data_IF_364059941060
#
_entry.id   IF_364059941060
#
_cell.length_a   1.000
_cell.length_b   1.000
_cell.length_c   1.000
_cell.angle_alpha   90.00
_cell.angle_beta   90.00
_cell.angle_gamma   90.00
#
_symmetry.space_group_name_H-M   'P 1'
#
loop_
_entity.id
_entity.type
_entity.pdbx_description
1 polymer ?
#
# COMPACT_ATOMS: atom_id res chain seq x y z
N UNK A 1 6.65 -17.38 -23.16
CA UNK A 1 5.89 -16.26 -23.08
C UNK A 1 6.26 -15.64 -21.82
N UNK A 2 6.02 -14.07 -21.91
CA UNK A 2 5.87 -13.18 -20.38
C UNK A 2 4.99 -13.36 -19.76
N UNK A 3 6.09 -13.19 -18.28
CA UNK A 3 4.54 -12.99 -16.82
C UNK A 3 3.62 -12.13 -17.51
N UNK A 4 2.01 -12.34 -17.58
CA UNK A 4 1.07 -11.18 -17.45
C UNK A 4 0.58 -10.97 -16.17
N UNK A 5 0.38 -9.58 -15.76
CA UNK A 5 0.12 -8.89 -14.38
C UNK A 5 -0.78 -8.18 -14.71
N UNK A 6 -2.41 -8.08 -13.94
CA UNK A 6 -3.10 -7.07 -13.86
C UNK A 6 -3.19 -6.25 -12.80
N UNK A 7 -2.86 -5.10 -12.62
CA UNK A 7 -2.68 -4.00 -11.48
C UNK A 7 -4.54 -3.17 -11.21
N UNK A 8 -4.75 -3.97 -10.04
CA UNK A 8 -5.94 -3.21 -9.84
C UNK A 8 -5.77 -1.90 -9.18
N UNK A 9 -5.71 -0.86 -10.21
CA UNK A 9 -5.53 0.37 -9.35
C UNK A 9 -4.29 1.11 -9.83
N UNK A 10 -4.18 1.51 -11.34
CA UNK A 10 -2.69 2.32 -11.81
C UNK A 10 -2.87 3.98 -11.42
N UNK A 11 -2.72 4.08 -9.74
CA UNK A 11 -3.04 5.48 -9.17
C UNK A 11 -1.87 5.87 -8.77
N UNK A 12 -0.95 6.27 -8.18
CA UNK A 12 -0.06 7.37 -7.60
C UNK A 12 1.07 6.37 -7.47
N UNK A 13 0.47 4.92 -6.58
CA UNK A 13 2.15 3.65 -7.02
C UNK A 13 1.73 2.72 -8.28
N UNK A 14 0.27 2.58 -7.95
CA UNK A 14 0.13 1.34 -9.51
C UNK A 14 0.93 2.13 -10.63
N UNK A 15 0.82 3.26 -11.00
CA UNK A 15 1.03 3.51 -12.41
C UNK A 15 2.42 3.71 -12.64
N UNK A 16 3.29 4.20 -11.92
CA UNK A 16 4.35 4.17 -12.24
C UNK A 16 4.96 2.62 -11.71
N UNK A 17 4.60 1.84 -10.77
CA UNK A 17 4.85 0.70 -11.24
C UNK A 17 4.53 -0.10 -12.32
N UNK A 18 3.53 0.18 -12.66
CA UNK A 18 3.16 -0.43 -14.24
C UNK A 18 4.05 -0.28 -15.38
N UNK A 19 4.61 0.76 -15.37
CA UNK A 19 5.69 1.56 -16.13
C UNK A 19 6.83 0.80 -16.09
N UNK A 20 7.55 0.53 -14.65
CA UNK A 20 8.73 -0.22 -14.51
C UNK A 20 8.76 -1.80 -14.81
N UNK A 21 7.57 -2.04 -14.66
CA UNK A 21 7.49 -3.46 -15.04
C UNK A 21 7.43 -4.07 -16.55
N UNK A 22 6.74 -3.06 -17.49
CA UNK A 22 6.85 -3.11 -18.36
C UNK A 22 8.32 -2.64 -19.14
N UNK A 23 8.94 -1.81 -18.86
CA UNK A 23 10.42 -1.71 -18.91
C UNK A 23 11.20 -2.96 -18.91
N UNK A 24 10.93 -3.93 -17.78
CA UNK A 24 11.45 -5.13 -17.51
C UNK A 24 11.02 -6.01 -18.32
N UNK A 25 10.00 -6.23 -19.53
CA UNK A 25 9.42 -7.15 -20.07
C UNK A 25 8.20 -7.90 -19.73
N UNK A 26 7.35 -7.47 -18.44
CA UNK A 26 5.94 -7.83 -18.52
C UNK A 26 5.45 -7.42 -18.96
N UNK A 27 4.03 -8.36 -19.35
CA UNK A 27 2.80 -7.63 -20.23
C UNK A 27 1.86 -6.59 -18.85
N UNK A 28 1.53 -5.70 -19.04
CA UNK A 28 0.49 -5.25 -18.14
C UNK A 28 -0.54 -4.74 -18.50
N UNK A 29 -1.44 -5.28 -17.58
CA UNK A 29 -2.99 -5.04 -17.46
C UNK A 29 -3.41 -3.34 -16.87
N UNK A 30 -3.30 -2.72 -16.83
CA UNK A 30 -4.05 -1.66 -15.30
C UNK A 30 -5.24 -0.78 -15.54
N UNK A 31 -5.92 -0.90 -14.14
CA UNK A 31 -7.10 -0.30 -14.23
C UNK A 31 -7.63 1.28 -13.72
N UNK A 32 -8.20 1.68 -14.30
CA UNK A 32 -8.48 3.29 -13.69
C UNK A 32 -9.79 3.21 -12.95
N UNK A 33 -10.48 4.07 -11.77
CA UNK A 33 -11.97 4.37 -12.16
C UNK A 33 -11.98 6.21 -13.13
N UNK A 34 -11.54 6.77 -13.81
CA UNK A 34 -11.69 7.62 -14.75
C UNK A 34 -11.65 7.41 -16.02
N UNK A 35 -12.36 7.16 -16.80
CA UNK A 35 -12.20 7.09 -18.45
C UNK A 35 -11.53 7.71 -18.92
N UNK A 36 -11.34 9.37 -18.60
CA UNK A 36 -9.99 10.20 -19.22
C UNK A 36 -8.57 9.89 -19.08
N UNK A 37 -8.54 8.76 -18.10
CA UNK A 37 -6.89 7.76 -18.14
C UNK A 37 -6.68 6.74 -18.60
N UNK A 38 -7.28 6.64 -19.42
CA UNK A 38 -7.46 5.12 -19.81
C UNK A 38 -6.51 5.50 -21.35
N UNK A 39 -6.84 6.48 -22.01
CA UNK A 39 -5.91 7.35 -22.93
C UNK A 39 -4.50 7.17 -22.70
N UNK A 40 -4.02 8.14 -21.11
CA UNK A 40 -2.90 7.92 -20.69
C UNK A 40 -2.12 6.88 -20.29
N UNK A 41 -2.90 5.43 -19.95
CA UNK A 41 -2.42 4.36 -20.21
C UNK A 41 -2.38 3.09 -21.25
N UNK A 42 -2.59 3.62 -22.41
CA UNK A 42 -2.50 2.89 -22.97
C UNK A 42 -1.62 3.75 -24.23
N UNK A 43 -1.15 4.92 -23.71
CA UNK A 43 -0.05 5.63 -24.36
C UNK A 43 1.40 5.19 -23.59
N UNK A 44 0.70 4.44 -22.41
CA UNK A 44 2.07 4.01 -21.48
C UNK A 44 2.59 2.71 -22.03
N UNK A 45 1.55 2.16 -22.97
CA UNK A 45 1.97 0.67 -22.67
C UNK A 45 1.41 -0.46 -22.00
N UNK A 46 0.89 0.34 -21.47
CA UNK A 46 -0.58 -0.08 -20.48
C UNK A 46 -2.17 -0.85 -20.68
N UNK A 47 -2.51 -1.90 -21.02
CA UNK A 47 -3.80 -2.66 -21.27
C UNK A 47 -4.54 -2.05 -20.25
N UNK A 48 -5.96 -1.02 -21.19
CA UNK A 48 -6.06 0.01 -20.00
C UNK A 48 -7.95 -0.97 -19.75
N UNK A 49 -8.33 -0.65 -18.74
CA UNK A 49 -9.26 -0.97 -18.04
C UNK A 49 -9.97 -0.19 -17.10
N UNK A 50 -11.17 0.12 -17.21
CA UNK A 50 -12.53 0.87 -16.58
C UNK A 50 -12.85 0.08 -15.23
N UNK A 51 -12.41 -0.28 -14.48
CA UNK A 51 -13.19 -0.55 -13.12
C UNK A 51 -12.97 0.04 -12.57
N UNK A 52 -14.63 0.12 -11.72
CA UNK A 52 -14.50 0.98 -10.37
C UNK A 52 -15.04 -0.33 -9.39
N UNK A 53 -14.71 -0.14 -8.16
CA UNK A 53 -15.28 -1.28 -6.79
C UNK A 53 -16.02 -0.56 -6.17
N UNK A 54 -17.44 -0.81 -5.99
CA UNK A 54 -18.53 -0.70 -5.22
C UNK A 54 -18.87 -1.61 -3.76
N UNK A 55 -19.13 -1.23 -2.61
CA UNK A 55 -19.38 -1.98 -2.19
C UNK A 55 -20.48 -2.87 -2.36
N UNK A 56 -21.81 -2.77 -3.15
CA UNK A 56 -22.73 -4.20 -3.36
C UNK A 56 -22.60 -4.18 -5.17
N UNK A 57 -21.32 -3.46 -6.01
CA UNK A 57 -21.01 -4.01 -6.97
C UNK A 57 -20.11 -3.86 -7.73
N UNK A 58 -19.22 -4.30 -8.68
CA UNK A 58 -18.22 -3.91 -9.59
C UNK A 58 -18.59 -3.23 -11.39
N UNK A 59 -18.26 -2.52 -11.01
CA UNK A 59 -18.26 -1.92 -12.54
C UNK A 59 -17.34 -1.66 -13.53
N UNK A 60 -17.29 -2.08 -14.59
CA UNK A 60 -16.58 -2.59 -15.72
C UNK A 60 -16.69 -4.06 -16.02
N UNK A 61 -15.44 -4.17 -17.05
CA UNK A 61 -15.70 -5.74 -17.51
C UNK A 61 -14.29 -6.67 -16.77
N UNK A 62 -14.53 -6.89 -15.66
CA UNK A 62 -13.15 -7.33 -14.34
C UNK A 62 -13.36 -9.05 -14.92
N UNK A 63 -14.34 -9.66 -15.39
CA UNK A 63 -13.63 -11.07 -16.24
C UNK A 63 -12.78 -10.85 -17.29
N UNK A 64 -12.48 -9.96 -18.07
CA UNK A 64 -11.15 -9.74 -18.82
C UNK A 64 -10.30 -9.08 -18.60
N UNK A 65 -10.36 -8.32 -17.47
CA UNK A 65 -9.22 -7.72 -16.44
C UNK A 65 -8.21 -8.92 -15.84
N UNK A 66 -8.90 -9.62 -15.42
CA UNK A 66 -8.53 -11.23 -14.94
C UNK A 66 -8.10 -12.06 -15.61
N UNK A 67 -8.64 -12.02 -17.49
CA UNK A 67 -8.24 -13.41 -18.44
C UNK A 67 -6.88 -13.25 -18.17
N UNK A 68 -6.10 -14.72 -18.16
CA UNK A 68 -4.57 -14.98 -18.54
C UNK A 68 -3.91 -13.44 -17.68
N UNK A 69 -4.04 -13.75 -16.54
CA UNK A 69 -3.21 -12.81 -15.67
C UNK A 69 -2.91 -13.92 -14.65
N UNK A 70 -1.47 -14.00 -14.72
CA UNK A 70 -0.47 -15.03 -13.63
C UNK A 70 -0.69 -14.32 -12.32
N UNK A 71 -0.76 -13.18 -12.19
CA UNK A 71 0.11 -12.02 -10.94
C UNK A 71 -1.38 -11.01 -10.76
N UNK A 72 -2.35 -10.65 -9.99
CA UNK A 72 -3.04 -10.28 -9.48
C UNK A 72 -2.49 -8.78 -8.58
N UNK A 73 -2.11 -7.59 -8.65
CA UNK A 73 -1.69 -6.21 -7.95
C UNK A 73 -3.17 -5.93 -7.70
N UNK A 74 -3.32 -5.99 -6.47
CA UNK A 74 -4.53 -5.33 -5.41
C UNK A 74 -4.10 -4.13 -4.91
N UNK A 75 -3.89 -2.50 -5.53
CA UNK A 75 -3.22 -1.11 -5.38
C UNK A 75 -4.67 -0.16 -4.86
N UNK A 76 -5.41 -0.46 -3.98
CA UNK A 76 -7.00 0.27 -4.32
C UNK A 76 -6.75 0.71 -2.17
N UNK A 77 -6.63 2.37 -2.12
CA UNK A 77 -6.78 3.19 -1.02
C UNK A 77 -7.88 2.70 -0.49
N UNK A 78 -8.44 1.99 1.19
CA UNK A 78 -9.70 2.08 1.50
C UNK A 78 -10.62 3.54 1.37
N UNK A 79 -10.23 4.40 0.80
CA UNK A 79 -10.79 5.48 0.47
C UNK A 79 -11.63 6.07 1.80
N UNK A 80 -11.52 5.96 2.76
CA UNK A 80 -12.48 6.46 4.31
C UNK A 80 -12.65 7.84 4.66
N UNK A 81 -11.47 8.48 4.09
CA UNK A 81 -10.91 9.75 4.87
C UNK A 81 -12.30 10.63 3.94
N UNK A 82 -12.75 10.73 3.22
CA UNK A 82 -13.93 11.45 1.88
C UNK A 82 -15.04 10.97 2.60
N UNK A 83 -15.77 10.13 3.30
CA UNK A 83 -16.73 9.29 3.49
C UNK A 83 -17.06 9.98 5.25
N UNK A 84 -17.81 11.05 5.33
CA UNK A 84 -18.77 11.81 6.18
C UNK A 84 -19.42 10.50 6.83
N UNK A 85 -19.64 9.86 6.59
CA UNK A 85 -20.88 8.76 6.85
C UNK A 85 -20.41 8.16 8.22
N UNK A 86 -21.52 8.59 9.27
CA UNK A 86 -21.56 7.99 10.44
C UNK A 86 -22.13 6.59 10.47
N UNK A 87 -22.19 5.90 9.27
CA UNK A 87 -22.32 4.76 9.29
C UNK A 87 -21.04 3.35 9.37
N UNK A 88 -21.43 2.59 10.14
CA UNK A 88 -20.76 1.68 10.89
C UNK A 88 -20.47 0.32 8.99
N UNK A 89 -20.51 1.13 8.35
CA UNK A 89 -20.36 0.16 7.02
C UNK A 89 -18.89 -0.41 7.01
N UNK A 90 -18.80 -1.54 6.19
CA UNK A 90 -17.27 -2.28 6.08
C UNK A 90 -17.45 -1.71 4.29
N UNK A 91 -17.67 -0.51 3.99
CA UNK A 91 -17.81 -0.12 2.50
C UNK A 91 -16.50 -0.57 1.75
N UNK A 92 -14.81 -0.87 2.66
CA UNK A 92 -13.74 -1.32 1.66
C UNK A 92 -14.04 -2.75 1.61
N UNK A 93 -13.68 -3.12 2.86
CA UNK A 93 -13.96 -4.94 2.78
C UNK A 93 -15.27 -5.66 1.96
N UNK A 94 -16.70 -4.65 1.93
CA UNK A 94 -17.46 -5.55 0.82
C UNK A 94 -16.58 -5.13 -0.60
N UNK A 95 -16.32 -3.81 -0.98
CA UNK A 95 -15.29 -3.80 -2.30
C UNK A 95 -14.89 -5.36 -2.50
N UNK A 96 -13.86 -5.49 -1.74
CA UNK A 96 -12.59 -6.90 -1.52
C UNK A 96 -13.14 -8.23 -1.58
N UNK A 97 -14.73 -8.34 -0.64
CA UNK A 97 -15.48 -9.85 -0.58
C UNK A 97 -15.92 -9.94 -2.38
N UNK A 98 -16.72 -8.66 -3.01
CA UNK A 98 -17.37 -8.59 -4.31
C UNK A 98 -16.43 -9.15 -5.27
N UNK A 99 -14.71 -8.75 -5.20
CA UNK A 99 -13.91 -9.15 -5.89
C UNK A 99 -13.31 -10.59 -5.87
N UNK A 100 -13.65 -10.82 -4.95
CA UNK A 100 -13.17 -12.77 -4.60
C UNK A 100 -13.61 -13.82 -5.57
N UNK A 101 -14.86 -13.65 -5.65
CA UNK A 101 -15.43 -14.65 -6.49
C UNK A 101 -14.91 -14.36 -8.50
N UNK A 102 -14.38 -12.80 -8.75
CA UNK A 102 -13.98 -12.82 -9.89
C UNK A 102 -12.56 -13.73 -9.84
N UNK A 103 -12.01 -13.27 -8.86
CA UNK A 103 -10.45 -14.36 -8.59
C UNK A 103 -10.37 -15.49 -9.02
N UNK A 104 -11.40 -16.23 -8.20
CA UNK A 104 -11.45 -17.62 -8.24
C UNK A 104 -11.93 -17.84 -9.57
N UNK A 105 -12.92 -17.82 -10.50
CA UNK A 105 -13.80 -17.73 -11.31
C UNK A 105 -12.41 -17.67 -12.48
N UNK A 106 -11.14 -16.36 -12.42
CA UNK A 106 -10.27 -16.39 -13.35
C UNK A 106 -9.45 -17.54 -13.41
N UNK A 107 -9.00 -18.22 -12.20
CA UNK A 107 -7.92 -19.43 -11.69
C UNK A 107 -6.64 -18.56 -11.57
N UNK A 108 -6.26 -17.22 -11.52
CA UNK A 108 -5.54 -16.68 -10.74
C UNK A 108 -4.87 -17.27 -9.09
N UNK A 109 -4.13 -17.92 -8.93
CA UNK A 109 -2.94 -18.43 -7.86
C UNK A 109 -2.35 -17.85 -7.11
N UNK A 110 -1.97 -16.33 -7.51
CA UNK A 110 -1.56 -15.46 -6.89
C UNK A 110 -1.35 -13.94 -6.48
N UNK A 111 -1.61 -13.37 -5.82
CA UNK A 111 -2.27 -12.03 -5.19
C UNK A 111 -1.57 -11.75 -4.41
N UNK A 112 -1.01 -10.17 -5.13
CA UNK A 112 -0.29 -9.11 -3.88
C UNK A 112 -1.31 -8.14 -3.38
N UNK A 113 -1.32 -7.96 -2.55
CA UNK A 113 -2.52 -6.82 -1.66
C UNK A 113 -1.39 -5.77 -1.06
N UNK A 114 -1.67 -4.63 -1.98
CA UNK A 114 -0.88 -3.29 -0.80
C UNK A 114 -2.01 -3.11 0.27
N UNK A 115 -1.36 -3.24 1.28
CA UNK A 115 -2.00 -3.23 2.43
C UNK A 115 -1.24 -1.60 3.54
N UNK A 116 -1.05 -1.31 4.44
CA UNK A 116 -0.69 -0.53 5.44
C UNK A 116 -0.48 -0.59 6.48
N UNK A 117 0.67 -0.32 6.99
CA UNK A 117 1.02 -0.12 8.54
C UNK A 117 0.20 0.35 9.79
N UNK A 118 -0.98 1.03 9.34
CA UNK A 118 -2.27 1.10 9.62
C UNK A 118 -3.21 0.35 10.71
N UNK A 119 -2.72 -1.20 10.20
CA UNK A 119 -3.46 -2.21 10.89
C UNK A 119 -2.30 -2.28 12.68
N UNK A 120 -1.78 -1.71 12.57
CA UNK A 120 -0.98 -2.00 13.99
C UNK A 120 -1.53 0.00 14.94
N UNK A 121 -1.98 -0.70 15.54
CA UNK A 121 -1.80 0.90 16.69
C UNK A 121 -0.62 1.88 17.11
N UNK A 122 -0.99 2.68 17.69
CA UNK A 122 0.40 3.46 18.54
C UNK A 122 0.41 3.11 19.90
N UNK A 123 1.25 2.92 20.36
CA UNK A 123 1.09 2.79 22.20
C UNK A 123 2.65 3.80 22.61
N UNK A 124 2.15 3.52 24.07
CA UNK A 124 3.08 4.13 25.29
C UNK A 124 3.03 3.00 26.20
N UNK A 125 4.90 2.41 26.07
CA UNK A 125 5.47 2.93 25.55
C UNK A 125 5.62 2.12 24.29
N UNK A 126 6.66 3.66 23.46
CA UNK A 126 6.75 2.98 21.55
C UNK A 126 7.66 2.00 22.12
N UNK A 127 6.87 0.83 21.00
CA UNK A 127 7.64 -0.55 20.60
C UNK A 127 7.78 -1.05 19.28
N UNK A 128 8.57 -1.73 19.29
CA UNK A 128 9.46 -2.47 17.70
C UNK A 128 8.31 -3.19 16.98
N UNK A 129 7.57 -3.39 16.15
CA UNK A 129 6.55 -3.80 15.62
C UNK A 129 6.60 -4.68 14.13
N UNK A 130 6.90 -6.10 14.46
CA UNK A 130 6.75 -6.93 13.09
C UNK A 130 6.09 -7.66 13.33
N UNK A 131 6.03 -8.48 11.73
CA UNK A 131 4.85 -9.12 11.42
C UNK A 131 4.00 -9.93 12.27
N UNK A 132 4.43 -10.21 13.17
CA UNK A 132 4.44 -11.32 13.76
C UNK A 132 3.66 -10.79 15.31
N UNK A 133 3.30 -9.30 15.08
CA UNK A 133 3.04 -8.43 16.09
C UNK A 133 1.42 -8.22 16.44
N UNK A 134 0.39 -8.91 17.06
CA UNK A 134 -1.04 -8.44 17.14
C UNK A 134 -1.35 -7.44 16.37
N UNK A 135 -2.79 -7.61 15.23
CA UNK A 135 -3.06 -6.48 15.11
C UNK A 135 -4.25 -5.64 15.81
N UNK A 136 -3.69 -4.37 16.04
CA UNK A 136 -4.38 -3.47 16.95
C UNK A 136 -4.78 -2.12 16.35
N UNK A 137 -5.69 -2.06 15.41
CA UNK A 137 -5.36 -0.60 14.68
C UNK A 137 -6.63 0.68 15.34
N UNK A 138 -6.18 1.31 15.53
CA UNK A 138 -6.52 3.06 15.87
C UNK A 138 -7.65 3.52 15.06
N UNK A 139 -7.88 3.53 13.78
CA UNK A 139 -8.40 3.82 12.71
C UNK A 139 -9.33 2.91 12.05
N UNK A 140 -10.40 3.60 11.45
CA UNK A 140 -11.12 2.49 10.89
C UNK A 140 -10.65 1.88 9.84
N UNK A 141 -10.10 3.24 8.87
CA UNK A 141 -9.39 2.36 7.74
C UNK A 141 -8.72 1.24 7.85
N UNK A 142 -7.32 1.01 9.66
CA UNK A 142 -6.73 0.17 9.87
C UNK A 142 -7.56 -1.17 9.94
N UNK A 143 -8.95 -0.72 10.53
CA UNK A 143 -9.74 -2.47 10.94
C UNK A 143 -10.28 -2.87 9.82
N UNK A 144 -10.94 -2.31 8.97
CA UNK A 144 -11.18 -2.70 8.08
C UNK A 144 -10.10 -3.53 6.41
N UNK A 145 -9.07 -3.00 6.90
CA UNK A 145 -7.67 -3.54 6.20
C UNK A 145 -7.70 -4.88 6.82
N UNK A 146 -7.20 -4.94 7.98
CA UNK A 146 -7.38 -6.13 8.85
C UNK A 146 -8.13 -7.13 8.72
N UNK A 147 -9.78 -6.52 8.17
CA UNK A 147 -10.46 -7.99 7.91
C UNK A 147 -9.75 -7.82 6.18
N UNK A 148 -10.04 -6.99 5.52
CA UNK A 148 -9.69 -7.12 4.08
C UNK A 148 -8.52 -8.51 4.00
N UNK A 149 -7.01 -8.09 4.73
CA UNK A 149 -6.06 -8.85 4.86
C UNK A 149 -6.75 -10.33 5.13
N UNK A 150 -7.32 -10.42 6.25
CA UNK A 150 -7.63 -11.81 6.91
C UNK A 150 -9.05 -12.53 5.56
N UNK A 151 -9.42 -11.80 4.81
CA UNK A 151 -10.47 -12.58 4.04
C UNK A 151 -9.66 -13.01 2.95
N UNK A 152 -8.37 -12.49 2.32
CA UNK A 152 -8.16 -12.39 1.06
C UNK A 152 -6.82 -13.42 1.37
N UNK A 153 -6.17 -13.66 2.71
CA UNK A 153 -5.21 -14.65 3.02
C UNK A 153 -5.86 -15.75 3.28
N UNK A 154 -7.19 -16.22 3.63
CA UNK A 154 -7.65 -17.40 4.27
C UNK A 154 -8.47 -17.99 2.81
N UNK A 155 -8.20 -17.42 1.98
CA UNK A 155 -8.63 -17.93 0.11
C UNK A 155 -7.91 -19.08 0.38
N UNK A 156 -8.85 -19.98 -0.27
CA UNK A 156 -8.01 -21.68 -0.32
C UNK A 156 -7.88 -21.63 -2.03
N UNK A 157 -8.40 -20.76 -2.62
CA UNK A 157 -8.12 -20.91 -4.16
C UNK A 157 -6.73 -19.96 -4.69
N UNK A 158 -6.48 -19.55 -3.94
CA UNK A 158 -5.39 -18.61 -4.46
C UNK A 158 -4.44 -18.01 -2.89
N UNK A 159 -3.39 -17.62 -2.95
CA UNK A 159 -2.34 -17.04 -2.20
C UNK A 159 -2.37 -15.79 -2.05
N UNK A 160 -2.37 -15.03 -1.23
CA UNK A 160 -2.14 -13.47 -1.45
C UNK A 160 -0.93 -13.39 0.13
N UNK A 161 0.01 -12.57 -0.76
CA UNK A 161 1.08 -11.95 0.00
C UNK A 161 0.79 -10.47 0.04
N UNK A 162 1.01 -10.53 1.05
CA UNK A 162 0.64 -9.23 1.88
C UNK A 162 1.51 -7.93 1.60
N UNK A 163 1.63 -6.53 1.62
CA UNK A 163 2.60 -5.47 1.71
C UNK A 163 2.28 -4.42 2.68
N UNK A 164 2.54 -4.53 3.95
CA UNK A 164 2.13 -3.23 5.17
C UNK A 164 2.61 -2.24 4.91
N UNK A 165 2.78 -1.03 3.82
CA UNK A 165 3.39 -0.09 3.67
C UNK A 165 3.50 0.96 4.47
N UNK A 166 4.35 2.01 5.04
CA UNK A 166 4.31 2.94 5.90
C UNK A 166 3.66 4.15 4.97
N UNK A 167 3.88 5.16 5.47
CA UNK A 167 3.40 6.68 5.26
C UNK A 167 4.25 6.87 3.68
N UNK A 168 3.82 7.06 2.58
CA UNK A 168 4.03 6.78 1.18
C UNK A 168 4.49 8.03 0.81
N UNK A 169 6.47 8.57 0.61
CA UNK A 169 6.56 9.58 0.21
C UNK A 169 6.92 9.39 -1.20
N UNK A 170 7.10 10.41 -2.11
CA UNK A 170 7.81 10.52 -3.37
C UNK A 170 8.02 12.52 -3.82
N UNK A 171 8.36 12.45 -5.29
CA UNK A 171 8.86 13.56 -5.41
C UNK A 171 7.63 15.14 -5.06
N UNK A 172 6.27 14.26 -5.94
CA UNK A 172 4.82 14.82 -5.82
C UNK A 172 3.99 15.15 -4.06
N UNK A 173 4.98 14.07 -3.38
CA UNK A 173 4.18 13.48 -1.93
C UNK A 173 4.86 13.74 -0.82
N UNK A 174 4.78 15.16 -0.32
CA UNK A 174 5.13 15.64 0.50
C UNK A 174 4.50 15.51 2.22
N UNK A 175 4.52 14.37 2.90
CA UNK A 175 3.79 14.90 4.49
C UNK A 175 3.43 16.30 5.08
N UNK A 176 5.01 16.99 5.10
CA UNK A 176 5.41 17.90 5.62
C UNK A 176 3.82 19.08 5.09
N UNK A 177 3.62 19.33 3.97
CA UNK A 177 2.73 19.98 3.35
C UNK A 177 1.37 19.96 4.36
N UNK A 178 0.71 19.05 4.84
CA UNK A 178 -0.18 19.25 5.45
C UNK A 178 -0.18 19.62 7.20
N UNK A 179 1.56 19.65 7.59
CA UNK A 179 1.62 20.08 8.87
C UNK A 179 1.96 21.50 9.24
N UNK A 180 2.74 21.84 8.03
CA UNK A 180 3.46 23.57 7.59
C UNK A 180 2.48 24.28 8.20
N UNK A 181 3.02 24.93 9.65
CA UNK A 181 2.18 25.94 9.81
C UNK A 181 1.58 25.82 11.30
N UNK A 182 1.15 25.06 11.18
CA UNK A 182 0.20 24.04 12.41
C UNK A 182 0.80 24.02 13.55
N UNK A 183 -0.32 24.42 15.00
CA UNK A 183 0.45 24.58 16.13
C UNK A 183 -0.38 23.08 16.72
N UNK A 184 -0.08 23.56 18.18
CA UNK A 184 -0.08 21.89 19.08
C UNK A 184 -0.12 20.77 18.40
N UNK A 185 0.87 20.53 17.87
CA UNK A 185 0.77 19.01 17.29
C UNK A 185 1.17 17.73 17.67
N UNK A 186 0.28 17.00 17.90
CA UNK A 186 0.66 15.98 19.12
C UNK A 186 1.88 15.13 18.27
N UNK A 187 2.53 14.61 19.85
CA UNK A 187 3.52 12.92 19.54
C UNK A 187 4.81 13.89 19.29
N UNK A 188 5.11 14.63 19.57
CA UNK A 188 6.44 15.06 18.87
C UNK A 188 8.13 14.38 18.79
N UNK A 189 8.11 13.38 19.58
CA UNK A 189 8.78 12.44 20.00
C UNK A 189 8.46 10.63 19.29
N UNK A 190 7.20 11.01 18.83
CA UNK A 190 6.77 9.35 18.14
C UNK A 190 8.00 8.92 16.77
N UNK A 191 8.09 8.48 16.32
CA UNK A 191 8.92 7.34 15.46
C UNK A 191 7.71 7.93 13.91
N UNK A 192 8.63 8.89 12.68
CA UNK A 192 7.85 8.37 11.73
C UNK A 192 8.41 7.03 10.61
N UNK A 193 7.33 6.49 10.09
CA UNK A 193 7.13 5.11 9.63
C UNK A 193 7.51 5.31 8.10
N UNK A 194 7.87 5.88 7.25
CA UNK A 194 7.82 6.04 6.11
C UNK A 194 8.79 5.33 5.03
N UNK A 195 8.23 5.47 3.53
CA UNK A 195 8.68 4.85 2.59
C UNK A 195 8.58 5.46 1.24
N UNK A 196 9.77 5.25 0.56
CA UNK A 196 9.94 5.96 -0.88
C UNK A 196 9.13 5.26 -1.72
N UNK A 197 8.27 6.16 -2.64
CA UNK A 197 7.13 5.39 -4.08
C UNK A 197 9.10 4.27 -4.78
N UNK A 198 9.92 4.60 -4.92
CA UNK A 198 10.51 3.55 -5.61
C UNK A 198 11.21 2.96 -5.15
N UNK A 199 11.27 2.56 -3.74
CA UNK A 199 11.64 1.48 -2.73
C UNK A 199 10.04 0.30 -2.78
N UNK A 200 9.12 1.07 -2.31
CA UNK A 200 7.99 0.31 -2.96
C UNK A 200 7.55 -0.54 -4.12
N UNK A 201 7.59 0.17 -5.42
CA UNK A 201 8.63 -0.46 -6.39
C UNK A 201 9.08 -1.71 -6.51
N UNK A 202 10.31 -1.25 -5.75
CA UNK A 202 11.46 -2.10 -5.93
C UNK A 202 10.99 -3.70 -4.74
N UNK A 203 10.60 -3.43 -3.80
CA UNK A 203 9.91 -4.75 -2.89
C UNK A 203 8.70 -4.78 -3.99
N UNK A 204 7.72 -4.42 -4.22
CA UNK A 204 7.00 -5.38 -5.19
C UNK A 204 7.53 -6.32 -6.32
N UNK A 205 8.48 -5.50 -7.15
CA UNK A 205 9.20 -6.11 -8.25
C UNK A 205 9.86 -7.66 -7.59
N UNK A 206 10.66 -7.70 -6.24
CA UNK A 206 11.52 -8.34 -5.63
C UNK A 206 10.29 -9.60 -5.27
N UNK A 207 9.32 -8.86 -5.10
CA UNK A 207 8.01 -10.26 -4.82
C UNK A 207 7.91 -11.03 -6.42
N UNK A 208 7.73 -10.03 -7.23
CA UNK A 208 7.42 -10.80 -8.60
C UNK A 208 8.34 -11.59 -9.21
N UNK A 209 9.67 -11.31 -8.98
CA UNK A 209 10.40 -11.88 -9.39
C UNK A 209 10.74 -13.87 -8.74
N UNK A 210 9.94 -13.84 -7.93
CA UNK A 210 9.62 -15.48 -6.68
C UNK A 210 8.60 -15.98 -8.03
N UNK A 211 7.56 -15.27 -8.46
CA UNK A 211 6.43 -16.28 -9.32
C UNK A 211 7.49 -17.24 -9.90
N UNK A 212 8.44 -17.08 -10.59
CA UNK A 212 9.22 -18.08 -11.22
C UNK A 212 10.11 -19.14 -10.56
N UNK A 213 10.07 -18.91 -9.07
CA UNK A 213 10.55 -19.69 -8.22
C UNK A 213 9.87 -21.02 -7.72
N UNK A 214 10.03 -22.29 -7.51
CA UNK A 214 8.37 -23.43 -7.10
C UNK A 214 8.72 -23.55 -5.82
N UNK A 215 9.66 -22.46 -4.93
CA UNK A 215 10.36 -22.59 -3.67
C UNK A 215 9.50 -21.51 -3.05
N UNK A 216 8.97 -20.79 -3.47
CA UNK A 216 8.59 -19.38 -3.07
C UNK A 216 7.36 -19.42 -2.24
N UNK A 217 6.83 -19.68 -1.06
CA UNK A 217 6.40 -19.48 -0.57
C UNK A 217 5.27 -18.41 -0.12
N UNK A 218 4.10 -18.72 -0.94
CA UNK A 218 3.21 -17.15 -0.87
C UNK A 218 2.39 -17.39 0.34
N UNK A 219 1.57 -16.42 0.35
CA UNK A 219 0.73 -16.05 1.99
C UNK A 219 1.63 -14.67 2.51
N UNK A 220 2.92 -14.65 1.88
CA UNK A 220 3.51 -13.87 3.27
C UNK A 220 2.70 -12.29 3.73
N UNK A 221 3.35 -12.11 4.47
CA UNK A 221 3.17 -10.64 5.04
C UNK A 221 4.65 -10.03 5.16
N UNK A 222 4.72 -8.82 4.70
CA UNK A 222 6.10 -8.06 4.91
C UNK A 222 5.32 -6.24 4.98
N UNK A 223 6.33 -6.08 6.35
CA UNK A 223 6.03 -4.57 6.47
C UNK A 223 7.01 -4.15 5.52
N UNK A 224 6.64 -2.81 5.18
CA UNK A 224 7.67 -2.44 4.50
C UNK A 224 7.54 -0.90 4.67
N UNK A 225 9.30 0.00 5.32
CA UNK A 225 9.24 0.88 5.84
C UNK A 225 10.66 1.52 5.65
N UNK A 226 10.99 2.71 5.39
CA UNK A 226 12.76 2.95 5.28
C UNK A 226 13.36 2.60 6.86
N UNK A 227 14.57 1.94 6.90
CA UNK A 227 15.04 2.08 8.41
C UNK A 227 14.89 2.77 9.10
N UNK A 228 15.06 3.87 8.38
CA UNK A 228 15.34 5.76 9.33
C UNK A 228 13.80 5.53 10.35
N UNK A 229 13.76 6.14 11.53
CA UNK A 229 12.72 6.67 12.41
C UNK A 229 13.39 7.56 13.00
N UNK A 230 13.41 8.63 12.59
CA UNK A 230 13.50 9.91 13.70
C UNK A 230 12.31 10.41 14.17
N UNK A 231 12.20 11.02 14.92
CA UNK A 231 10.89 11.72 15.61
C UNK A 231 10.18 12.22 14.79
N UNK A 232 9.16 12.71 14.46
CA UNK A 232 7.87 13.66 13.93
C UNK A 232 8.46 14.80 13.96
N UNK A 233 9.01 15.26 15.06
CA UNK A 233 9.52 16.97 14.92
C UNK A 233 10.75 17.29 14.42
N UNK A 234 11.66 15.97 14.59
CA UNK A 234 13.30 16.07 13.86
C UNK A 234 12.44 15.86 12.24
N UNK A 235 12.06 14.91 11.80
CA UNK A 235 11.26 14.70 10.34
C UNK A 235 10.82 16.30 10.04
N UNK A 236 9.63 16.35 10.54
CA UNK A 236 8.88 17.70 10.03
C UNK A 236 9.78 18.83 9.73
N UNK A 237 10.00 19.18 11.13
CA UNK A 237 10.93 20.69 11.13
C UNK A 237 11.79 20.54 9.59
N UNK A 238 13.19 19.51 9.75
CA UNK A 238 14.13 19.42 8.51
C UNK A 238 13.17 19.47 7.14
N UNK A 239 12.15 19.12 6.83
CA UNK A 239 11.46 18.77 5.72
C UNK A 239 11.48 20.03 5.71
N UNK A 240 10.63 20.94 6.29
CA UNK A 240 9.77 22.34 6.00
C UNK A 240 11.11 23.05 5.90
N UNK A 241 12.02 23.34 6.25
CA UNK A 241 12.95 24.18 6.48
C UNK A 241 13.75 23.87 4.72
N UNK A 242 14.01 22.28 4.20
CA UNK A 242 13.96 21.78 2.84
C UNK A 242 13.69 22.75 1.86
N UNK A 243 11.92 22.57 2.28
CA UNK A 243 11.18 23.10 1.29
C UNK A 243 10.44 24.57 1.41
N UNK A 244 11.02 25.50 2.07
CA UNK A 244 11.11 26.74 2.56
C UNK A 244 9.22 27.19 3.16
N UNK A 245 9.09 25.85 4.04
CA UNK A 245 7.64 26.16 4.71
C UNK A 245 7.57 26.38 5.83
N UNK A 246 6.27 26.88 6.50
CA UNK A 246 6.28 27.43 7.92
C UNK A 246 6.58 26.33 8.80
N UNK A 247 7.31 26.26 9.82
CA UNK A 247 7.68 25.21 10.85
C UNK A 247 6.08 24.68 11.57
N UNK A 248 6.08 23.55 11.55
CA UNK A 248 4.74 23.16 12.82
C UNK A 248 5.15 23.22 14.32
N UNK A 249 4.58 24.04 14.78
CA UNK A 249 4.40 24.03 16.24
C UNK A 249 4.11 22.79 16.90
N UNK A 250 4.88 22.20 17.99
CA UNK A 250 4.12 20.53 18.59
C UNK A 250 4.08 21.31 20.02
N UNK A 251 3.07 20.09 20.48
CA UNK A 251 2.99 20.29 21.86
C UNK A 251 4.01 20.03 22.74
N UNK A 252 4.09 21.06 24.14
CA UNK A 252 5.12 20.35 24.81
C UNK A 252 4.47 19.62 26.06
N UNK A 253 5.32 18.83 26.51
CA UNK A 253 5.11 17.77 27.67
C UNK A 253 3.99 17.04 27.69
N UNK A 254 4.21 16.30 26.32
CA UNK A 254 2.92 15.06 26.36
C UNK A 254 3.92 13.88 26.23
N UNK A 255 3.63 12.86 26.92
CA UNK A 255 4.19 11.64 26.39
C UNK A 255 3.62 11.07 24.58
N UNK A 256 4.47 10.85 23.72
CA UNK A 256 4.40 10.60 23.03
C UNK A 256 4.04 9.30 22.50
N UNK A 257 2.73 9.01 22.13
CA UNK A 257 2.96 7.42 21.43
C UNK A 257 3.00 7.23 20.27
N UNK A 258 3.63 6.10 19.67
CA UNK A 258 3.99 6.07 18.57
C UNK A 258 4.24 4.25 18.28
N UNK A 259 4.68 3.73 17.53
CA UNK A 259 5.36 2.34 17.00
C UNK A 259 6.52 2.26 15.99
N UNK A 260 7.45 1.74 16.00
CA UNK A 260 8.87 1.55 15.31
C UNK A 260 8.35 0.36 14.67
N UNK A 261 8.02 0.55 12.90
CA UNK A 261 7.84 -0.25 11.79
C UNK A 261 9.11 -1.25 11.26
N UNK A 262 9.74 -2.45 12.12
CA UNK A 262 10.64 -3.55 11.15
C UNK A 262 10.19 -4.00 10.52
N UNK A 263 11.13 -3.27 9.22
CA UNK A 263 11.21 -3.89 7.75
C UNK A 263 12.36 -5.24 7.34
N UNK A 264 12.84 -5.81 8.78
CA UNK A 264 14.22 -6.79 8.73
C UNK A 264 13.01 -8.17 7.56
N UNK A 265 12.02 -8.10 7.30
CA UNK A 265 11.62 -9.53 6.78
C UNK A 265 12.14 -9.40 5.68
N UNK A 266 11.68 -8.02 5.05
CA UNK A 266 11.86 -7.27 3.57
C UNK A 266 13.24 -7.79 3.23
N UNK A 267 14.18 -7.07 4.30
CA UNK A 267 15.94 -6.96 3.76
C UNK A 267 16.15 -8.58 3.95
N UNK A 268 15.72 -9.55 5.01
CA UNK A 268 16.15 -11.04 5.08
C UNK A 268 15.84 -11.69 4.13
N UNK A 269 14.41 -11.86 3.84
CA UNK A 269 13.90 -12.92 2.92
C UNK A 269 13.41 -12.66 1.07
N UNK A 270 13.45 -11.15 1.13
CA UNK A 270 13.21 -10.94 -0.34
C UNK A 270 14.84 -10.11 -0.91
N UNK A 271 15.71 -9.97 0.14
CA UNK A 271 17.34 -9.47 0.03
C UNK A 271 16.82 -8.00 -0.83
N UNK A 272 15.74 -7.15 0.24
CA UNK A 272 15.34 -5.61 -0.43
C UNK A 272 16.72 -4.85 0.28
N UNK A 273 17.90 -4.07 -0.25
CA UNK A 273 18.66 -3.13 0.20
C UNK A 273 17.24 -1.59 0.08
N UNK A 274 17.16 -0.69 0.90
CA UNK A 274 16.49 0.58 0.54
C UNK A 274 17.19 1.67 0.07
N UNK A 275 16.75 1.78 -1.01
CA UNK A 275 17.55 2.94 -1.55
C UNK A 275 17.37 4.33 -1.42
N UNK A 276 16.27 4.43 -0.64
CA UNK A 276 16.14 6.07 -0.88
C UNK A 276 15.93 5.82 0.92
N UNK A 277 16.49 7.85 1.18
CA UNK A 277 16.53 8.08 2.51
C UNK A 277 15.11 8.54 2.94
N UNK A 278 14.19 8.76 4.06
CA UNK A 278 13.23 9.35 3.78
C UNK A 278 13.53 11.09 4.24
#
# INVERSE_FOLDING_TARGET
>A
MGIKISILGCGWLGLPLAKSLLSKGYEVKGSTTSESKLEMLKDAGILPFQIQLEPHQIIGNMEDFLKETDVLIIDIPPGLRRETSTSNEMTFVNKIKNLIPYIEKSGIQKVVFVSSTSVYGDSFPIQEITEETTLNPDTESGKQLVTAETVLQSNEHFKTTLIRFGGLLGEDRHPVKFLAGRTNVENPDAPVNMIQREDCIGIIEKILKQVQHDNWEWNQTFNAVAPQHPTRKEYYHKKAQILNLPLPIFAENLESKGKIISSKKVETILGYSFQKEI
#
